data_IF_427768488604
#
_entry.id   IF_427768488604
#
_cell.length_a   1.000
_cell.length_b   1.000
_cell.length_c   1.000
_cell.angle_alpha   90.00
_cell.angle_beta   90.00
_cell.angle_gamma   90.00
#
_symmetry.space_group_name_H-M   'P 1'
#
loop_
_entity.id
_entity.type
_entity.pdbx_description
1 polymer ?
#
# COMPACT_ATOMS: atom_id res chain seq x y z
N UNK A 1 -3.60 -12.55 -16.65
CA UNK A 1 -4.02 -10.79 -15.91
C UNK A 1 -3.55 -11.38 -14.53
N UNK A 2 -2.06 -10.67 -14.61
CA UNK A 2 -1.79 -10.97 -12.80
C UNK A 2 -2.24 -9.49 -12.55
N UNK A 3 -3.30 -9.22 -11.02
CA UNK A 3 -3.36 -8.77 -10.17
C UNK A 3 -2.08 -8.32 -10.06
N UNK A 4 -1.32 -7.93 -9.88
CA UNK A 4 -0.15 -7.67 -9.29
C UNK A 4 -0.44 -6.92 -7.73
N UNK A 5 -0.43 -8.41 -6.56
CA UNK A 5 -0.87 -7.85 -5.23
C UNK A 5 0.53 -7.26 -4.48
N UNK A 6 1.44 -7.34 -4.90
CA UNK A 6 2.21 -6.91 -4.59
C UNK A 6 2.73 -5.58 -4.58
N UNK A 7 1.96 -4.85 -5.08
CA UNK A 7 2.19 -3.25 -5.95
C UNK A 7 0.73 -2.52 -5.05
N UNK A 8 1.43 -0.84 -4.69
CA UNK A 8 0.35 -0.07 -4.04
C UNK A 8 -0.41 0.30 -5.19
N UNK A 9 -2.09 0.65 -5.47
CA UNK A 9 -2.86 0.91 -6.38
C UNK A 9 -3.03 2.72 -6.97
N UNK A 10 -2.36 2.99 -6.00
CA UNK A 10 -1.98 4.88 -5.33
C UNK A 10 -1.06 5.26 -6.29
N UNK A 11 -0.22 4.52 -5.83
CA UNK A 11 1.62 5.51 -6.43
C UNK A 11 2.00 4.37 -7.02
N UNK A 12 1.70 2.82 -7.71
CA UNK A 12 2.45 1.78 -8.69
C UNK A 12 3.70 0.90 -7.73
N UNK A 13 4.28 1.83 -6.58
CA UNK A 13 5.59 1.21 -5.88
C UNK A 13 4.86 -0.10 -4.81
N UNK A 14 5.95 -1.00 -4.35
CA UNK A 14 6.09 -2.47 -3.99
C UNK A 14 4.81 -1.54 -2.55
N UNK A 15 3.68 -2.13 -1.63
CA UNK A 15 3.21 -2.10 -0.68
C UNK A 15 3.90 -2.62 0.61
N UNK A 16 4.56 -3.25 0.16
CA UNK A 16 5.44 -4.22 1.45
C UNK A 16 4.69 -5.34 2.31
N UNK A 17 3.18 -5.60 1.87
CA UNK A 17 2.68 -6.72 2.01
C UNK A 17 3.46 -7.53 2.29
N UNK A 18 3.61 -8.31 3.51
CA UNK A 18 4.12 -10.05 3.74
C UNK A 18 3.26 -10.83 3.59
N UNK A 19 1.66 -10.56 3.17
CA UNK A 19 1.09 -11.38 3.04
C UNK A 19 0.65 -11.54 1.06
N UNK A 20 1.15 -10.59 0.96
CA UNK A 20 0.99 -10.73 -0.36
C UNK A 20 1.67 -11.19 -1.68
N UNK A 21 2.79 -12.08 -1.07
CA UNK A 21 3.62 -12.95 -1.94
C UNK A 21 3.94 -14.32 -1.04
N UNK A 22 2.77 -14.65 -0.07
CA UNK A 22 3.35 -15.81 0.73
C UNK A 22 1.58 -16.55 0.84
N UNK A 23 1.97 -18.15 0.43
CA UNK A 23 0.73 -19.18 -0.01
C UNK A 23 0.47 -19.53 1.51
N UNK A 24 0.71 -18.79 2.43
CA UNK A 24 0.45 -19.35 3.99
C UNK A 24 0.13 -17.80 4.81
N UNK A 25 -1.24 -17.57 5.84
CA UNK A 25 -1.39 -16.51 6.91
C UNK A 25 0.33 -16.23 7.20
N UNK A 26 0.28 -15.03 7.09
CA UNK A 26 1.89 -14.28 8.11
C UNK A 26 1.28 -13.99 9.23
N UNK A 27 1.86 -13.91 10.72
CA UNK A 27 1.74 -13.50 11.79
C UNK A 27 2.03 -12.07 11.90
N UNK A 28 2.78 -11.43 11.14
CA UNK A 28 3.34 -9.91 11.04
C UNK A 28 3.50 -9.66 9.86
N UNK A 29 2.95 -8.00 9.55
CA UNK A 29 3.01 -7.23 8.29
C UNK A 29 3.45 -5.98 9.07
N UNK A 30 4.25 -5.41 8.34
CA UNK A 30 4.04 -3.41 8.70
C UNK A 30 2.79 -2.94 9.00
N UNK A 31 1.91 -3.22 8.34
CA UNK A 31 0.34 -2.60 8.76
C UNK A 31 -0.41 -2.83 9.61
N UNK A 32 -0.32 -4.24 10.38
CA UNK A 32 -0.68 -4.45 11.73
C UNK A 32 -0.56 -3.51 12.57
N UNK A 33 0.58 -2.26 12.47
CA UNK A 33 1.20 -1.84 13.67
C UNK A 33 1.55 -0.50 13.50
N UNK A 34 0.82 0.03 12.40
CA UNK A 34 0.40 1.22 11.88
C UNK A 34 -0.80 1.49 12.01
N UNK A 35 -1.20 2.96 12.37
CA UNK A 35 -2.39 3.30 11.61
C UNK A 35 -2.38 3.37 9.74
N UNK A 36 -3.41 3.14 8.67
CA UNK A 36 -4.31 3.37 8.12
C UNK A 36 -4.50 4.58 7.61
N UNK A 37 -4.44 5.86 7.29
CA UNK A 37 -5.87 6.95 7.05
C UNK A 37 -6.95 6.38 6.65
N UNK A 38 -8.21 6.93 7.22
CA UNK A 38 -9.52 6.78 6.47
C UNK A 38 -9.62 7.39 5.19
N UNK A 39 -9.12 8.23 5.33
CA UNK A 39 -9.26 9.18 4.06
C UNK A 39 -8.17 8.70 3.01
N UNK A 40 -6.92 7.81 2.77
CA UNK A 40 -6.35 6.96 1.77
C UNK A 40 -7.30 5.92 1.43
N UNK A 41 -7.92 5.32 2.24
CA UNK A 41 -8.84 4.41 2.06
C UNK A 41 -10.39 4.79 1.17
N UNK A 42 -10.49 6.02 1.51
CA UNK A 42 -11.61 6.30 0.50
C UNK A 42 -11.26 7.21 -0.65
N UNK A 43 -10.14 7.42 -0.88
CA UNK A 43 -9.69 7.29 -2.24
C UNK A 43 -9.51 6.49 -2.95
N UNK A 44 -9.52 4.86 -2.82
CA UNK A 44 -9.34 4.04 -3.54
C UNK A 44 -11.06 3.91 -4.26
N UNK A 45 -11.07 3.22 -5.50
CA UNK A 45 -12.09 2.31 -6.31
C UNK A 45 -12.75 1.91 -5.50
N UNK A 46 -14.48 1.99 -4.81
CA UNK A 46 -15.05 0.86 -4.34
C UNK A 46 -14.82 -0.87 -4.31
N UNK A 47 -14.45 -1.37 -5.49
CA UNK A 47 -13.89 -2.73 -5.67
C UNK A 47 -12.48 -2.80 -5.18
N UNK A 48 -11.45 -2.00 -5.26
CA UNK A 48 -10.28 -2.35 -3.94
C UNK A 48 -10.17 -2.31 -2.90
N UNK A 49 -10.97 -1.14 -2.21
CA UNK A 49 -11.24 -0.84 -0.77
C UNK A 49 -11.22 -2.36 0.11
N UNK A 50 -10.46 -2.45 1.19
CA UNK A 50 -10.45 -3.41 1.80
C UNK A 50 -9.83 -4.78 1.03
N UNK A 51 -9.56 -4.26 -0.03
CA UNK A 51 -8.80 -5.57 -0.68
C UNK A 51 -7.41 -5.70 -1.65
N UNK A 52 -6.97 -4.60 -1.77
CA UNK A 52 -5.81 -3.73 -1.88
C UNK A 52 -4.94 -3.11 -0.45
N UNK A 53 -4.11 -3.98 -0.77
CA UNK A 53 -2.58 -3.35 0.15
C UNK A 53 -2.12 -2.08 -0.40
N UNK A 54 -1.89 -1.04 0.44
CA UNK A 54 -0.90 0.39 0.45
C UNK A 54 0.06 0.13 0.67
N UNK A 55 1.10 0.68 -0.03
CA UNK A 55 2.03 1.30 0.85
C UNK A 55 2.90 1.78 2.02
N UNK A 56 3.43 2.04 2.92
CA UNK A 56 3.91 2.91 3.85
C UNK A 56 3.31 4.23 3.67
N UNK A 57 3.59 4.95 2.63
CA UNK A 57 4.07 6.23 2.30
C UNK A 57 2.73 6.60 2.18
N UNK A 58 1.64 5.96 1.36
CA UNK A 58 0.09 6.12 0.69
C UNK A 58 -1.00 5.88 2.03
N UNK A 59 -0.62 4.79 2.95
CA UNK A 59 -1.48 4.14 4.10
C UNK A 59 -0.92 5.47 4.90
N UNK A 60 -0.05 6.56 5.09
CA UNK A 60 0.30 7.60 6.07
C UNK A 60 -0.53 8.68 5.23
N UNK A 61 -0.58 8.92 4.50
CA UNK A 61 -0.82 9.86 3.21
C UNK A 61 -0.22 11.02 3.11
N UNK A 62 1.18 10.52 2.98
CA UNK A 62 2.48 11.07 2.82
C UNK A 62 2.29 11.54 1.40
N UNK A 63 2.62 12.95 0.87
CA UNK A 63 3.12 13.21 -0.04
C UNK A 63 3.63 12.58 -1.15
N UNK A 64 3.73 12.57 -2.19
CA UNK A 64 4.69 11.68 -3.60
C UNK A 64 6.04 12.49 -3.05
N UNK A 65 7.26 11.82 -2.97
CA UNK A 65 8.29 11.87 -3.30
C UNK A 65 8.40 12.92 -4.29
N UNK A 66 9.45 14.18 -4.19
CA UNK A 66 9.85 15.12 -5.42
C UNK A 66 11.28 14.44 -5.39
N UNK A 67 11.62 13.51 -6.46
CA UNK A 67 12.91 13.81 -6.31
C UNK A 67 13.68 14.79 -6.07
N UNK A 68 15.18 15.04 -5.44
CA UNK A 68 15.89 16.02 -5.16
C UNK A 68 16.32 16.39 -6.59
N UNK A 69 16.08 17.96 -6.86
CA UNK A 69 16.52 18.56 -7.93
C UNK A 69 17.80 18.78 -8.12
N UNK A 70 18.69 18.00 -8.70
CA UNK A 70 19.77 17.96 -8.73
C UNK A 70 20.38 19.52 -9.25
N UNK A 71 21.49 20.09 -8.43
CA UNK A 71 22.11 21.48 -9.00
C UNK A 71 23.23 21.35 -9.29
#
# INVERSE_FOLDING_TARGET
MSNDTSRCPCCGQLNQCAQAGADAPVSECWCFSVPIAAEQLAKLPPEQRNRSCLCPRCAQGLPPETPPANS
#
